data_IF_762002877039
#
_entry.id   IF_762002877039
#
_cell.length_a   1.000
_cell.length_b   1.000
_cell.length_c   1.000
_cell.angle_alpha   90.00
_cell.angle_beta   90.00
_cell.angle_gamma   90.00
#
_symmetry.space_group_name_H-M   'P 1'
#
loop_
_entity.id
_entity.type
_entity.pdbx_description
1 polymer ?
#
# COMPACT_ATOMS: atom_id res chain seq x y z
N UNK A 1 -14.25 -7.45 7.33
CA UNK A 1 -15.82 -8.16 7.73
C UNK A 1 -15.45 -9.23 7.71
N UNK A 2 -15.92 -10.62 8.26
CA UNK A 2 -15.74 -12.31 8.05
C UNK A 2 -15.98 -12.53 7.25
N UNK A 3 -14.93 -13.59 6.73
CA UNK A 3 -15.35 -14.67 5.05
C UNK A 3 -16.54 -15.18 4.65
N UNK A 4 -16.72 -15.08 3.89
CA UNK A 4 -18.28 -15.46 3.28
C UNK A 4 -18.14 -17.07 4.06
N UNK A 5 -19.12 -17.62 4.48
CA UNK A 5 -19.31 -19.34 4.64
C UNK A 5 -18.72 -19.96 3.43
N UNK A 6 -18.39 -21.30 3.99
CA UNK A 6 -18.07 -22.10 2.39
C UNK A 6 -19.25 -22.36 1.47
N UNK A 7 -20.33 -22.23 1.92
CA UNK A 7 -21.43 -22.94 0.85
C UNK A 7 -21.85 -21.56 0.47
N UNK A 8 -21.38 -20.85 0.58
CA UNK A 8 -22.08 -19.15 -0.23
C UNK A 8 -20.73 -19.22 -1.51
N UNK A 9 -19.08 -19.63 -0.80
CA UNK A 9 -18.37 -19.37 -1.67
C UNK A 9 -18.37 -20.54 -2.90
N UNK A 10 -18.86 -21.56 -2.49
CA UNK A 10 -19.36 -22.78 -3.36
C UNK A 10 -20.23 -22.21 -4.15
N UNK A 11 -21.24 -21.79 -3.74
CA UNK A 11 -22.68 -21.35 -4.45
C UNK A 11 -21.89 -19.55 -5.51
N UNK A 12 -21.04 -18.90 -5.04
CA UNK A 12 -20.43 -18.00 -6.10
C UNK A 12 -19.82 -18.59 -7.03
N UNK A 13 -18.89 -19.44 -6.84
CA UNK A 13 -18.28 -20.02 -7.64
C UNK A 13 -19.74 -20.77 -9.01
N UNK A 14 -20.15 -21.82 -8.66
CA UNK A 14 -21.21 -22.14 -9.32
C UNK A 14 -21.88 -20.94 -10.20
N UNK A 15 -22.27 -19.69 -9.88
CA UNK A 15 -22.47 -18.74 -10.22
C UNK A 15 -22.04 -18.38 -11.38
N UNK A 16 -20.54 -18.17 -11.33
CA UNK A 16 -19.43 -17.38 -12.05
C UNK A 16 -19.40 -19.06 -13.41
N UNK A 17 -19.67 -19.59 -13.03
CA UNK A 17 -19.41 -21.27 -13.81
C UNK A 17 -20.61 -20.69 -14.87
N UNK A 18 -22.19 -21.16 -14.62
CA UNK A 18 -23.07 -21.33 -15.13
C UNK A 18 -23.34 -19.96 -16.08
N UNK A 19 -23.90 -19.01 -15.58
CA UNK A 19 -23.92 -17.46 -15.88
C UNK A 19 -23.52 -17.65 -17.60
N UNK A 20 -22.40 -17.67 -17.75
CA UNK A 20 -21.69 -17.28 -19.33
C UNK A 20 -22.49 -18.42 -20.49
N UNK A 21 -23.19 -19.44 -20.04
CA UNK A 21 -24.02 -20.16 -20.90
C UNK A 21 -25.43 -20.10 -20.58
N UNK A 22 -26.17 -18.94 -19.71
CA UNK A 22 -27.58 -18.88 -19.32
C UNK A 22 -27.82 -17.82 -18.68
N UNK A 23 -29.10 -17.42 -19.00
CA UNK A 23 -29.16 -16.40 -18.43
C UNK A 23 -29.71 -16.29 -16.79
N UNK A 24 -29.93 -15.22 -15.94
CA UNK A 24 -30.19 -15.59 -14.27
C UNK A 24 -31.69 -16.70 -13.97
N UNK A 25 -32.62 -16.33 -14.37
CA UNK A 25 -33.80 -16.54 -14.54
C UNK A 25 -33.54 -18.72 -14.73
N UNK A 26 -32.91 -18.66 -15.58
CA UNK A 26 -32.55 -20.17 -15.50
C UNK A 26 -31.33 -20.80 -15.14
N UNK A 27 -30.41 -19.84 -14.51
CA UNK A 27 -29.35 -20.69 -14.27
C UNK A 27 -30.13 -20.44 -12.84
N UNK A 28 -30.88 -19.96 -12.06
CA UNK A 28 -31.33 -19.74 -10.55
C UNK A 28 -32.11 -21.43 -10.52
N UNK A 29 -33.22 -21.58 -11.80
CA UNK A 29 -34.11 -22.65 -12.15
C UNK A 29 -33.33 -23.76 -11.86
N UNK A 30 -31.82 -24.06 -12.21
CA UNK A 30 -30.79 -24.99 -12.40
C UNK A 30 -30.65 -25.48 -10.98
N UNK A 31 -30.24 -24.13 -10.25
CA UNK A 31 -30.03 -24.69 -8.92
C UNK A 31 -30.60 -25.00 -7.78
N UNK A 32 -32.07 -25.15 -8.30
CA UNK A 32 -33.27 -25.40 -7.34
C UNK A 32 -34.06 -26.44 -8.02
N UNK A 33 -33.80 -27.03 -9.08
CA UNK A 33 -34.26 -28.09 -9.62
C UNK A 33 -33.79 -29.63 -9.85
N UNK A 34 -32.43 -29.23 -10.57
CA UNK A 34 -31.33 -30.17 -10.76
C UNK A 34 -31.06 -30.75 -9.48
N UNK A 35 -30.82 -32.24 -9.43
CA UNK A 35 -30.50 -32.70 -8.23
C UNK A 35 -28.82 -32.88 -7.93
N UNK A 36 -28.42 -32.20 -9.09
CA UNK A 36 -26.78 -32.21 -8.94
C UNK A 36 -26.33 -30.98 -8.24
N UNK A 37 -27.51 -30.18 -7.64
CA UNK A 37 -26.86 -28.78 -6.66
C UNK A 37 -27.66 -28.80 -5.57
N UNK A 38 -28.20 -29.87 -4.71
CA UNK A 38 -29.10 -29.86 -3.80
C UNK A 38 -28.10 -30.06 -2.28
N UNK A 39 -27.20 -29.98 -2.28
CA UNK A 39 -25.60 -29.44 -1.37
C UNK A 39 -25.84 -28.63 -1.03
N UNK A 40 -26.66 -27.64 -1.50
CA UNK A 40 -26.42 -25.98 -1.33
C UNK A 40 -27.82 -25.39 -1.28
N UNK A 41 -28.56 -24.52 -0.14
CA UNK A 41 -29.97 -24.13 -0.14
C UNK A 41 -29.92 -23.35 -0.89
N UNK A 42 -31.33 -22.94 -1.46
CA UNK A 42 -31.66 -21.82 -2.33
C UNK A 42 -31.13 -20.54 -1.75
N UNK A 43 -31.35 -20.08 -0.46
CA UNK A 43 -30.95 -18.88 -0.04
C UNK A 43 -29.48 -18.88 0.24
N UNK A 44 -28.77 -19.77 0.07
CA UNK A 44 -27.00 -19.24 0.39
C UNK A 44 -26.69 -19.02 -1.91
N UNK A 45 -27.53 -19.92 -2.31
CA UNK A 45 -27.57 -19.23 -3.71
C UNK A 45 -27.69 -18.00 -3.62
N UNK A 46 -28.92 -17.58 -2.96
CA UNK A 46 -29.44 -15.82 -3.20
C UNK A 46 -28.55 -14.81 -2.70
N UNK A 47 -28.05 -15.66 -1.11
CA UNK A 47 -27.11 -14.32 -0.39
C UNK A 47 -25.45 -14.75 -1.13
N UNK A 48 -24.89 -15.67 -2.65
CA UNK A 48 -23.88 -15.52 -2.79
C UNK A 48 -23.93 -14.76 -4.30
N UNK A 49 -25.37 -14.89 -4.81
CA UNK A 49 -25.77 -13.76 -5.60
C UNK A 49 -25.60 -12.46 -5.43
N UNK A 50 -25.85 -12.06 -4.11
CA UNK A 50 -25.94 -10.73 -3.77
C UNK A 50 -24.65 -10.33 -3.61
N UNK A 51 -23.98 -11.04 -2.83
CA UNK A 51 -22.52 -10.72 -2.18
C UNK A 51 -21.44 -10.86 -3.89
N UNK A 52 -21.94 -11.33 -4.81
CA UNK A 52 -21.36 -11.33 -6.02
C UNK A 52 -22.03 -10.03 -6.62
N UNK A 53 -22.83 -9.82 -6.88
CA UNK A 53 -23.50 -8.21 -7.36
C UNK A 53 -22.52 -6.70 -6.43
N UNK A 54 -22.87 -7.02 -4.86
CA UNK A 54 -22.29 -5.87 -4.37
C UNK A 54 -20.82 -5.82 -4.74
N UNK A 55 -20.08 -7.23 -4.83
CA UNK A 55 -18.46 -7.18 -5.08
C UNK A 55 -18.05 -6.71 -6.33
N UNK A 56 -18.95 -6.46 -7.58
CA UNK A 56 -18.90 -6.04 -8.88
C UNK A 56 -18.20 -7.36 -9.44
N UNK A 57 -18.22 -8.98 -9.02
CA UNK A 57 -17.81 -9.87 -10.06
C UNK A 57 -18.44 -10.62 -10.89
N UNK A 58 -19.78 -9.86 -11.00
CA UNK A 58 -20.61 -10.74 -12.10
C UNK A 58 -19.92 -10.91 -13.71
N UNK A 59 -18.97 -10.00 -13.92
CA UNK A 59 -18.51 -9.54 -15.13
C UNK A 59 -17.00 -9.86 -15.38
N UNK A 60 -16.74 -10.74 -14.46
CA UNK A 60 -15.51 -11.19 -14.65
C UNK A 60 -15.01 -12.52 -15.70
N UNK A 61 -14.96 -12.01 -16.95
CA UNK A 61 -14.18 -13.11 -17.75
C UNK A 61 -12.99 -13.90 -18.03
N UNK A 62 -12.92 -15.14 -17.76
CA UNK A 62 -11.47 -15.73 -17.34
C UNK A 62 -11.75 -17.27 -17.39
N UNK A 63 -10.82 -17.95 -17.40
CA UNK A 63 -10.50 -19.06 -16.94
C UNK A 63 -11.23 -19.00 -15.89
N UNK A 64 -11.52 -20.81 -15.14
CA UNK A 64 -12.56 -21.42 -13.96
C UNK A 64 -11.02 -21.10 -13.03
N UNK A 65 -10.48 -21.03 -12.97
CA UNK A 65 -8.93 -21.15 -12.43
C UNK A 65 -8.63 -19.42 -11.55
N UNK A 66 -8.98 -18.54 -12.58
CA UNK A 66 -9.03 -17.24 -12.91
C UNK A 66 -10.02 -16.72 -11.78
N UNK A 67 -11.32 -17.10 -12.17
CA UNK A 67 -12.55 -16.80 -11.46
C UNK A 67 -12.28 -17.26 -9.90
N UNK A 68 -11.88 -18.20 -9.50
CA UNK A 68 -12.21 -19.23 -8.37
C UNK A 68 -10.82 -17.90 -7.51
N UNK A 69 -9.83 -18.20 -8.29
CA UNK A 69 -8.51 -16.90 -7.62
C UNK A 69 -9.19 -15.73 -6.95
N UNK A 70 -9.99 -14.73 -8.48
CA UNK A 70 -10.73 -13.53 -7.87
C UNK A 70 -12.13 -13.57 -7.15
N UNK A 71 -12.94 -14.46 -7.19
CA UNK A 71 -13.48 -15.23 -5.61
C UNK A 71 -12.61 -14.78 -3.93
N UNK A 72 -11.57 -15.68 -4.36
CA UNK A 72 -10.68 -15.89 -3.05
C UNK A 72 -10.37 -14.31 -2.91
N UNK A 73 -9.93 -13.93 -4.09
CA UNK A 73 -9.42 -12.71 -3.16
C UNK A 73 -10.72 -11.15 -2.59
N UNK A 74 -11.45 -11.30 -3.28
CA UNK A 74 -12.91 -10.63 -2.96
C UNK A 74 -13.39 -11.08 -1.61
N UNK A 75 -13.15 -12.58 -0.95
CA UNK A 75 -13.16 -12.91 0.12
C UNK A 75 -12.38 -12.41 0.94
N UNK A 76 -11.24 -12.57 0.86
CA UNK A 76 -10.26 -12.33 2.26
C UNK A 76 -9.71 -10.58 2.03
N UNK A 77 -10.04 -9.98 1.05
CA UNK A 77 -9.82 -8.08 1.25
C UNK A 77 -10.01 -7.84 2.24
N UNK A 78 -11.06 -8.02 2.76
CA UNK A 78 -12.11 -7.78 3.68
C UNK A 78 -12.16 -7.80 5.35
N UNK A 79 -11.26 -9.11 5.34
CA UNK A 79 -10.83 -9.20 6.44
C UNK A 79 -10.10 -8.78 7.32
N UNK A 80 -10.23 -9.18 8.50
CA UNK A 80 -9.58 -8.08 9.52
C UNK A 80 -7.99 -8.49 9.69
N UNK A 81 -7.63 -9.76 9.48
CA UNK A 81 -6.28 -9.96 9.26
C UNK A 81 -5.60 -9.60 8.07
N UNK A 82 -6.14 -8.52 6.98
CA UNK A 82 -5.58 -9.04 5.66
C UNK A 82 -4.60 -7.84 5.36
N UNK A 83 -4.90 -6.07 6.48
CA UNK A 83 -4.10 -5.03 6.73
C UNK A 83 -2.56 -5.21 7.03
N UNK A 84 -2.50 -6.79 8.00
CA UNK A 84 -1.39 -7.14 8.48
C UNK A 84 -1.01 -8.37 7.70
N UNK A 85 -0.75 -8.58 7.06
CA UNK A 85 -0.90 -9.91 5.57
C UNK A 85 0.61 -9.86 5.62
N UNK A 86 1.48 -8.81 5.49
CA UNK A 86 3.29 -8.55 4.98
C UNK A 86 3.21 -9.18 6.31
N UNK A 87 2.97 -9.05 7.52
CA UNK A 87 3.65 -9.43 9.02
C UNK A 87 3.49 -10.85 9.27
N UNK A 88 1.98 -11.54 9.00
CA UNK A 88 1.29 -12.19 9.57
C UNK A 88 1.11 -13.64 8.40
N UNK A 89 1.74 -13.39 7.76
CA UNK A 89 1.81 -14.85 6.14
C UNK A 89 2.58 -14.32 5.79
N UNK A 90 3.93 -14.72 6.07
CA UNK A 90 5.44 -14.94 5.25
C UNK A 90 5.19 -16.56 4.50
N UNK A 91 4.58 -17.35 4.69
CA UNK A 91 4.40 -18.51 4.03
C UNK A 91 2.99 -19.41 3.68
N UNK A 92 2.66 -19.99 3.04
CA UNK A 92 1.62 -21.04 2.79
C UNK A 92 1.15 -21.38 4.38
N UNK A 93 2.02 -22.12 5.02
CA UNK A 93 1.76 -22.73 6.16
C UNK A 93 1.28 -21.48 7.35
N UNK A 94 1.46 -20.77 6.80
CA UNK A 94 1.50 -19.74 8.09
C UNK A 94 -0.41 -18.98 7.56
N UNK A 95 -1.21 -19.26 6.26
CA UNK A 95 -2.28 -18.92 6.53
C UNK A 95 -3.50 -19.30 7.34
N UNK A 96 -3.97 -18.55 8.00
CA UNK A 96 -5.18 -18.25 8.67
C UNK A 96 -6.10 -19.42 8.24
N UNK A 97 -6.76 -20.28 9.24
CA UNK A 97 -7.69 -20.69 9.09
C UNK A 97 -8.87 -20.84 8.34
N UNK A 98 -9.54 -18.75 8.43
CA UNK A 98 -10.49 -18.62 7.98
C UNK A 98 -10.12 -18.93 5.89
N UNK A 99 -9.16 -18.15 6.02
CA UNK A 99 -8.26 -18.15 4.18
C UNK A 99 -8.39 -19.39 3.97
N UNK A 100 -7.96 -20.38 4.72
CA UNK A 100 -7.72 -22.36 4.33
C UNK A 100 -9.02 -22.50 4.20
N UNK A 101 -10.20 -22.49 5.11
CA UNK A 101 -11.50 -22.89 4.69
C UNK A 101 -12.32 -22.51 3.34
N UNK A 102 -11.60 -21.10 3.00
CA UNK A 102 -12.15 -20.32 1.92
C UNK A 102 -11.36 -20.94 0.62
N UNK A 103 -10.08 -21.13 0.59
CA UNK A 103 -9.47 -21.99 -0.55
C UNK A 103 -9.70 -23.13 -1.04
N UNK A 104 -10.19 -23.88 0.28
CA UNK A 104 -11.07 -25.34 0.37
C UNK A 104 -12.16 -24.89 -0.71
N UNK A 105 -13.07 -24.00 -0.04
CA UNK A 105 -14.62 -23.97 -0.32
C UNK A 105 -14.51 -23.87 -2.25
N UNK A 106 -13.09 -23.16 -2.52
CA UNK A 106 -12.74 -22.81 -3.90
C UNK A 106 -12.26 -23.59 -4.49
N UNK A 107 -11.49 -24.85 -4.17
CA UNK A 107 -10.79 -25.96 -4.59
C UNK A 107 -9.44 -25.25 -4.69
N UNK A 108 -8.74 -24.40 -4.20
CA UNK A 108 -7.29 -23.52 -4.58
C UNK A 108 -6.59 -24.10 -2.93
N UNK A 109 -5.10 -24.58 -3.70
CA UNK A 109 -4.54 -24.74 -3.13
C UNK A 109 -3.47 -23.56 -1.99
N UNK A 110 -3.27 -24.55 -1.04
CA UNK A 110 -2.57 -23.00 -0.27
C UNK A 110 -1.56 -21.94 -0.69
N UNK A 111 -0.75 -22.87 -1.77
CA UNK A 111 -0.01 -22.35 -2.59
C UNK A 111 -0.49 -20.88 -3.07
N UNK A 112 -1.41 -21.39 -3.70
CA UNK A 112 -1.67 -20.49 -4.88
C UNK A 112 -2.96 -19.67 -4.23
N UNK A 113 -3.17 -19.92 -2.76
CA UNK A 113 -4.01 -19.03 -1.74
C UNK A 113 -3.13 -18.09 -1.23
N UNK A 114 -1.89 -18.59 -0.63
CA UNK A 114 -0.89 -17.80 -0.43
C UNK A 114 -0.16 -16.63 -1.73
N UNK A 115 -0.22 -16.82 -2.62
CA UNK A 115 -0.35 -16.16 -4.04
C UNK A 115 -1.00 -15.14 -4.15
N UNK A 116 -2.21 -15.37 -4.62
CA UNK A 116 -3.48 -14.83 -4.34
C UNK A 116 -3.58 -13.45 -3.23
N UNK A 117 -3.42 -13.90 -1.60
CA UNK A 117 -2.85 -12.93 -0.67
C UNK A 117 -2.16 -12.05 -1.22
N UNK A 118 -0.79 -12.44 -1.32
CA UNK A 118 0.67 -11.66 -1.89
C UNK A 118 0.34 -10.99 -2.79
N UNK A 119 -0.58 -11.19 -3.74
CA UNK A 119 -1.01 -10.32 -5.05
C UNK A 119 -1.48 -8.93 -5.02
N UNK A 120 -2.60 -9.39 -3.87
CA UNK A 120 -3.59 -8.32 -3.17
C UNK A 120 -3.57 -7.52 -2.56
N UNK A 121 -2.82 -8.35 -1.40
CA UNK A 121 -1.89 -7.30 -0.81
C UNK A 121 -1.13 -6.26 -1.38
N UNK A 122 -0.05 -6.69 -1.95
CA UNK A 122 0.41 -5.75 -2.79
C UNK A 122 0.01 -4.40 -3.45
N UNK A 123 -1.06 -4.92 -4.13
CA UNK A 123 -1.95 -4.12 -4.62
C UNK A 123 -2.35 -3.10 -3.92
N UNK A 124 -3.28 -3.38 -2.71
CA UNK A 124 -3.48 -2.40 -1.62
C UNK A 124 -2.41 -1.33 -0.80
N UNK A 125 -1.73 -2.27 -0.76
CA UNK A 125 -0.38 -1.63 0.10
C UNK A 125 0.41 -0.30 -0.87
N UNK A 126 0.18 -0.61 -2.13
CA UNK A 126 0.65 0.08 -3.30
C UNK A 126 -0.15 1.32 -3.64
N UNK A 127 -1.55 0.72 -3.50
CA UNK A 127 -2.73 1.90 -3.82
C UNK A 127 -2.88 2.96 -2.88
N UNK A 128 -2.57 2.29 -1.16
CA UNK A 128 -2.77 3.04 0.38
C UNK A 128 -1.29 3.43 0.47
N UNK A 129 -0.20 3.16 0.16
CA UNK A 129 1.06 3.84 0.13
C UNK A 129 1.37 5.08 -0.62
N UNK A 130 0.73 5.36 -2.23
CA UNK A 130 0.94 5.94 -2.91
C UNK A 130 -0.36 7.05 -2.20
N UNK A 131 -1.54 6.79 -1.94
CA UNK A 131 -2.77 7.91 -0.99
C UNK A 131 -1.42 8.82 0.00
N UNK A 132 -1.27 7.53 0.60
CA UNK A 132 0.07 8.16 1.95
C UNK A 132 0.78 9.10 1.63
N UNK A 133 1.80 8.26 0.66
CA UNK A 133 2.98 9.42 -0.08
C UNK A 133 2.64 10.87 -0.21
N UNK A 134 1.13 10.97 -1.06
CA UNK A 134 0.77 12.24 -1.70
C UNK A 134 0.25 12.99 -0.40
N UNK A 135 -0.62 12.46 0.29
CA UNK A 135 -0.73 13.30 1.55
C UNK A 135 0.36 13.64 2.46
N UNK A 136 0.92 13.40 2.81
CA UNK A 136 2.17 13.56 3.12
C UNK A 136 3.04 14.36 2.61
N UNK A 137 3.19 14.37 1.14
CA UNK A 137 3.49 15.69 0.23
C UNK A 137 3.05 16.76 0.32
N UNK A 138 1.51 17.19 0.61
CA UNK A 138 0.44 17.84 0.29
C UNK A 138 0.36 19.02 1.65
N UNK A 139 0.69 17.58 2.70
CA UNK A 139 0.00 18.24 3.87
C UNK A 139 2.04 19.07 3.87
N UNK A 140 3.10 18.71 3.72
CA UNK A 140 4.61 19.24 3.53
C UNK A 140 4.41 20.64 2.51
N UNK A 141 3.80 20.50 1.73
CA UNK A 141 3.82 21.55 0.69
C UNK A 141 2.95 22.74 1.58
N UNK A 142 1.35 22.56 1.58
CA UNK A 142 1.14 23.49 2.46
C UNK A 142 1.53 24.07 4.02
N UNK A 143 2.28 23.13 4.78
CA UNK A 143 2.87 23.65 5.71
C UNK A 143 4.44 24.88 5.40
N UNK A 144 5.08 24.18 4.49
CA UNK A 144 6.35 25.22 4.10
C UNK A 144 5.44 26.15 3.07
N UNK A 145 4.73 26.14 2.39
CA UNK A 145 3.79 27.78 1.47
C UNK A 145 3.70 28.45 2.61
N UNK A 146 3.25 28.24 3.85
CA UNK A 146 2.44 29.41 4.98
C UNK A 146 3.58 30.36 5.11
N UNK A 147 5.01 29.76 5.04
CA UNK A 147 5.73 30.47 5.29
C UNK A 147 6.79 31.68 4.29
N UNK A 148 6.36 32.92 5.05
CA UNK A 148 6.78 34.29 4.14
C UNK A 148 8.16 34.16 3.72
N UNK A 149 8.28 34.64 2.38
CA UNK A 149 9.45 34.20 1.88
C UNK A 149 10.44 33.06 1.13
N UNK A 150 9.41 32.32 0.87
CA UNK A 150 9.60 30.89 1.08
C UNK A 150 9.13 30.54 -0.48
N UNK A 151 9.90 30.26 -1.79
CA UNK A 151 9.02 29.37 -2.79
C UNK A 151 9.06 28.22 -3.03
N UNK A 152 7.87 27.30 -3.29
CA UNK A 152 7.64 26.03 -2.86
C UNK A 152 7.11 25.38 -3.85
N UNK A 153 7.87 24.52 -4.53
CA UNK A 153 7.33 23.96 -5.44
C UNK A 153 7.32 22.13 -5.34
N UNK A 154 6.17 21.58 -6.03
CA UNK A 154 5.43 20.19 -5.96
C UNK A 154 5.68 19.48 -7.33
N UNK A 155 7.68 19.25 -7.18
CA UNK A 155 8.21 18.88 -8.08
C UNK A 155 7.15 17.43 -8.91
N UNK A 156 7.10 16.85 -7.90
CA UNK A 156 6.27 15.19 -7.85
C UNK A 156 5.07 15.61 -8.74
N UNK A 157 4.33 16.79 -8.90
CA UNK A 157 3.30 17.09 -9.90
C UNK A 157 3.51 17.24 -11.03
N UNK A 158 5.00 17.70 -11.03
CA UNK A 158 5.02 17.89 -12.78
C UNK A 158 6.46 17.06 -13.46
N UNK A 159 7.13 16.44 -12.35
CA UNK A 159 7.60 15.27 -12.71
C UNK A 159 8.22 14.42 -11.94
N UNK A 160 8.22 12.54 -12.52
CA UNK A 160 8.89 11.69 -11.31
C UNK A 160 10.38 12.16 -11.76
N UNK A 161 10.98 12.68 -13.00
CA UNK A 161 12.46 12.41 -13.03
C UNK A 161 13.25 12.78 -12.69
N UNK A 162 13.13 13.82 -11.93
CA UNK A 162 14.29 14.67 -10.98
C UNK A 162 14.66 13.80 -9.84
N UNK A 163 13.98 13.11 -9.23
CA UNK A 163 14.26 12.23 -7.87
C UNK A 163 14.25 12.67 -6.25
N UNK A 164 13.53 13.75 -6.30
CA UNK A 164 12.99 14.38 -4.75
C UNK A 164 11.74 15.00 -5.36
N UNK A 165 10.97 15.33 -4.23
CA UNK A 165 8.97 15.53 -4.32
C UNK A 165 9.03 16.50 -4.25
N UNK A 166 9.93 17.54 -4.04
CA UNK A 166 9.45 19.12 -3.27
C UNK A 166 10.35 19.82 -3.19
N UNK A 167 10.09 20.91 -3.96
CA UNK A 167 11.60 22.38 -3.97
C UNK A 167 11.33 23.31 -2.95
N UNK A 168 12.41 23.69 -2.34
CA UNK A 168 12.13 25.19 -1.81
C UNK A 168 12.66 25.88 -1.77
N UNK A 169 12.79 26.86 -2.05
CA UNK A 169 13.66 28.40 -2.79
C UNK A 169 13.63 29.23 -1.13
N UNK A 170 14.56 29.93 -0.64
CA UNK A 170 14.79 30.60 -0.41
C UNK A 170 15.66 31.86 -0.42
N UNK A 171 15.98 33.07 -0.19
CA UNK A 171 16.90 34.70 -0.96
C UNK A 171 18.49 33.31 -0.48
N UNK A 172 18.46 32.33 0.63
CA UNK A 172 19.82 31.59 1.15
C UNK A 172 20.17 31.03 0.12
N UNK A 173 19.29 29.99 0.31
CA UNK A 173 19.13 28.24 -0.51
C UNK A 173 17.96 27.61 -1.16
N UNK A 174 18.65 26.69 -1.86
CA UNK A 174 17.66 25.91 -2.56
C UNK A 174 17.64 24.30 -2.11
N UNK A 175 16.77 24.09 -1.28
CA UNK A 175 16.57 22.67 -0.87
C UNK A 175 15.89 21.88 -1.59
N UNK A 176 16.10 20.44 -1.54
CA UNK A 176 15.28 19.60 -2.48
C UNK A 176 14.95 18.45 -1.23
N UNK A 177 13.72 18.37 -1.27
CA UNK A 177 13.18 17.37 -0.47
C UNK A 177 12.67 15.96 -0.93
N UNK A 178 12.95 14.67 -0.47
CA UNK A 178 12.22 13.35 -0.81
C UNK A 178 11.22 13.35 0.41
N UNK A 179 10.31 12.76 1.05
CA UNK A 179 9.47 12.82 1.19
C UNK A 179 8.88 11.56 1.38
N UNK A 180 8.91 10.66 2.70
CA UNK A 180 8.57 9.39 3.05
C UNK A 180 7.80 9.30 3.88
N UNK A 181 6.10 9.08 3.60
CA UNK A 181 4.84 8.97 4.95
C UNK A 181 4.78 8.35 5.44
N UNK A 182 4.14 8.14 6.33
CA UNK A 182 3.90 7.37 7.55
C UNK A 182 2.50 7.59 8.10
N UNK A 183 1.79 6.69 8.77
CA UNK A 183 0.71 7.11 9.79
C UNK A 183 0.63 6.34 10.95
N UNK A 184 2.24 5.04 11.26
CA UNK A 184 2.45 4.59 12.20
C UNK A 184 3.30 5.13 13.37
N UNK A 185 2.98 4.54 14.65
CA UNK A 185 3.78 4.88 15.73
C UNK A 185 5.26 3.93 16.11
N UNK A 186 6.06 4.34 15.82
CA UNK A 186 7.63 3.24 15.80
C UNK A 186 8.37 3.17 14.61
N UNK A 187 8.81 2.09 13.97
CA UNK A 187 9.95 1.61 13.22
C UNK A 187 8.91 2.21 11.82
N UNK A 188 9.82 2.86 11.63
CA UNK A 188 9.66 3.46 9.98
C UNK A 188 9.93 2.68 9.21
N UNK A 189 9.10 2.33 7.55
CA UNK A 189 9.99 1.26 6.83
C UNK A 189 9.45 2.55 5.81
N UNK A 190 10.62 2.62 4.50
CA UNK A 190 10.48 3.72 3.36
C UNK A 190 10.99 2.21 2.61
N UNK A 191 10.61 2.68 0.57
CA UNK A 191 11.00 2.40 -0.07
C UNK A 191 11.80 3.57 -0.90
N UNK A 192 12.95 3.42 -1.25
CA UNK A 192 13.74 4.24 -1.91
C UNK A 192 13.88 3.93 -3.65
N UNK A 193 14.20 4.81 -4.37
CA UNK A 193 14.25 3.93 -5.76
C UNK A 193 15.23 4.83 -6.54
N UNK A 194 15.77 3.76 -7.17
CA UNK A 194 17.23 3.99 -7.79
C UNK A 194 17.43 5.43 -8.32
N UNK A 195 16.94 6.10 -8.56
CA UNK A 195 16.69 7.40 -9.07
C UNK A 195 17.06 8.34 -7.68
N UNK A 196 16.07 8.36 -6.80
CA UNK A 196 16.06 8.47 -5.90
C UNK A 196 17.32 8.54 -4.76
N UNK A 197 17.86 7.80 -4.93
CA UNK A 197 19.41 7.20 -4.40
C UNK A 197 20.91 8.10 -5.73
N UNK A 198 20.26 7.69 -6.30
CA UNK A 198 21.39 8.45 -7.14
C UNK A 198 21.56 9.74 -7.47
N UNK A 199 20.39 10.83 -6.87
CA UNK A 199 19.90 12.04 -7.04
C UNK A 199 20.30 12.38 -5.74
N UNK A 200 20.13 11.70 -4.55
CA UNK A 200 20.86 11.80 -3.09
C UNK A 200 22.11 11.85 -3.33
N UNK A 201 22.96 10.75 -4.09
CA UNK A 201 24.16 10.93 -3.88
C UNK A 201 24.89 12.22 -4.77
N UNK A 202 24.39 12.51 -5.80
CA UNK A 202 24.84 13.77 -6.29
C UNK A 202 24.82 15.03 -5.93
N UNK A 203 23.27 14.92 -5.61
CA UNK A 203 23.00 16.54 -5.06
C UNK A 203 23.38 16.51 -3.44
N UNK A 204 23.89 17.88 -3.29
CA UNK A 204 24.20 18.25 -2.18
C UNK A 204 22.83 18.67 -1.24
N UNK A 205 21.95 19.41 -1.74
CA UNK A 205 20.67 20.24 -1.05
C UNK A 205 19.61 19.08 -1.22
N UNK A 206 19.68 18.02 -1.95
CA UNK A 206 18.94 16.85 -1.68
C UNK A 206 18.72 16.21 -0.18
N UNK A 207 17.57 16.15 0.50
CA UNK A 207 17.37 15.96 1.92
C UNK A 207 16.20 14.77 2.07
N UNK A 208 16.30 13.61 2.94
CA UNK A 208 15.17 12.70 3.08
C UNK A 208 14.34 13.11 4.04
N UNK A 209 13.60 13.29 4.08
CA UNK A 209 12.54 13.78 5.12
C UNK A 209 11.82 12.22 5.12
N UNK A 210 11.40 12.24 6.64
CA UNK A 210 10.28 10.92 6.72
C UNK A 210 8.92 12.48 7.45
N UNK A 211 7.74 12.36 7.39
CA UNK A 211 6.40 12.63 7.44
C UNK A 211 5.85 11.82 8.10
N UNK A 212 5.28 12.02 9.65
CA UNK A 212 4.12 11.50 10.28
C UNK A 212 2.81 12.08 10.22
N UNK A 213 1.87 11.03 9.70
CA UNK A 213 0.56 11.79 9.89
C UNK A 213 -0.42 11.17 11.14
N UNK A 214 -1.29 11.75 11.25
CA UNK A 214 -2.76 10.62 12.19
C UNK A 214 -3.15 10.36 11.11
N UNK A 215 -4.33 9.83 11.83
CA UNK A 215 -5.41 9.47 10.72
C UNK A 215 -6.54 9.62 9.80
N UNK A 216 -6.00 11.33 10.68
CA UNK A 216 -7.25 12.14 9.95
C UNK A 216 -5.82 13.09 8.88
N UNK A 217 -5.04 11.96 8.50
CA UNK A 217 -4.02 13.13 7.47
C UNK A 217 -3.56 14.41 7.86
N UNK A 218 -3.14 14.22 8.97
CA UNK A 218 -2.74 15.84 9.70
C UNK A 218 -1.17 15.40 10.36
N UNK A 219 -0.49 16.39 9.87
CA UNK A 219 1.01 16.42 10.19
C UNK A 219 1.19 16.33 11.70
N UNK A 220 1.62 15.71 11.66
CA UNK A 220 1.76 14.85 13.27
C UNK A 220 3.39 14.78 14.43
N UNK A 221 4.35 15.18 13.07
CA UNK A 221 5.86 14.80 13.24
C UNK A 221 6.40 15.01 11.99
N UNK A 222 7.85 15.53 12.12
CA UNK A 222 9.08 15.89 10.87
C UNK A 222 10.11 14.71 11.34
N UNK A 223 11.01 13.82 10.84
CA UNK A 223 12.08 13.64 10.96
C UNK A 223 12.81 14.02 9.46
N UNK A 224 14.59 13.79 9.63
CA UNK A 224 15.40 14.24 8.32
C UNK A 224 15.71 12.84 8.83
N UNK A 225 16.12 12.06 7.77
CA UNK A 225 16.86 10.80 7.83
C UNK A 225 18.56 10.43 7.48
N UNK A 226 19.01 10.14 8.16
CA UNK A 226 20.63 10.18 7.94
C UNK A 226 20.94 9.20 6.18
N UNK A 227 21.96 11.09 5.55
CA UNK A 227 22.03 10.25 4.37
C UNK A 227 23.19 9.35 4.42
N UNK A 228 24.26 9.20 5.07
CA UNK A 228 25.33 8.82 4.89
C UNK A 228 24.91 7.23 5.48
N UNK A 229 23.92 7.02 6.77
CA UNK A 229 23.46 5.70 6.83
C UNK A 229 23.01 5.14 5.91
N UNK A 230 22.12 6.01 4.88
CA UNK A 230 21.17 5.44 3.85
C UNK A 230 22.48 4.49 2.88
N UNK A 231 23.56 5.62 2.25
CA UNK A 231 24.90 5.11 1.47
C UNK A 231 25.29 4.29 2.20
N UNK A 232 25.24 3.54 3.30
CA UNK A 232 26.14 3.02 3.98
C UNK A 232 25.21 0.94 3.79
N UNK A 233 23.90 1.00 3.93
CA UNK A 233 22.85 0.10 3.90
C UNK A 233 22.25 -0.27 2.50
N UNK A 234 22.77 1.22 1.48
CA UNK A 234 21.87 0.85 0.00
C UNK A 234 22.27 -0.44 -0.68
N UNK A 235 22.06 -1.22 -1.62
CA UNK A 235 22.53 -2.21 -2.60
C UNK A 235 23.67 -1.92 -3.40
N UNK A 236 24.48 -3.04 -3.67
CA UNK A 236 25.76 -2.48 -4.72
C UNK A 236 25.18 -3.33 -5.68
N UNK A 237 24.90 -2.54 -7.00
CA UNK A 237 25.33 -3.67 -8.38
C UNK A 237 26.66 -4.61 -8.51
N UNK A 238 26.24 -5.77 -8.39
CA UNK A 238 27.60 -6.86 -8.15
C UNK A 238 27.82 -7.49 -9.49
N UNK A 239 26.96 -7.40 -10.76
CA UNK A 239 27.30 -7.65 -12.10
C UNK A 239 27.26 -7.13 -13.30
N UNK A 240 27.92 -6.68 -14.22
CA UNK A 240 27.58 -5.83 -15.17
C UNK A 240 26.37 -6.78 -15.75
N UNK A 241 25.09 -6.01 -15.78
CA UNK A 241 23.94 -5.99 -16.97
C UNK A 241 23.09 -6.61 -15.31
N UNK A 242 23.23 -6.25 -14.21
CA UNK A 242 22.55 -6.51 -13.42
C UNK A 242 22.39 -4.94 -12.45
N UNK A 243 21.25 -4.09 -12.16
CA UNK A 243 21.07 -3.01 -11.82
C UNK A 243 20.12 -3.51 -10.39
N UNK A 244 19.95 -3.04 -9.25
CA UNK A 244 18.91 -2.52 -8.26
C UNK A 244 18.07 -1.46 -8.77
N UNK A 245 16.94 -2.12 -8.73
CA UNK A 245 15.98 -0.67 -9.02
C UNK A 245 15.08 0.22 -7.83
N UNK A 246 14.84 -0.53 -6.97
CA UNK A 246 14.21 -0.40 -5.86
C UNK A 246 14.36 -1.31 -4.27
N UNK A 247 14.90 -0.46 -3.38
CA UNK A 247 15.22 -1.25 -1.82
C UNK A 247 14.36 -1.03 -0.81
N UNK A 248 14.10 -1.84 -0.25
CA UNK A 248 12.98 -1.44 1.27
C UNK A 248 14.08 -1.68 2.29
N UNK A 249 13.95 -0.35 3.21
CA UNK A 249 15.26 -0.09 4.22
C UNK A 249 13.82 -0.45 5.38
N UNK A 250 13.82 -0.88 6.87
CA UNK A 250 13.69 -0.41 7.96
C UNK A 250 14.48 0.07 8.78
N UNK A 251 14.10 1.90 9.14
CA UNK A 251 15.06 2.94 9.32
C UNK A 251 14.95 2.65 10.94
N UNK A 252 16.40 2.67 11.29
CA UNK A 252 16.36 2.76 12.72
C UNK A 252 16.04 4.10 13.44
N UNK A 253 15.90 4.10 15.06
CA UNK A 253 15.67 5.55 15.84
C UNK A 253 16.65 6.69 15.86
N UNK A 254 18.15 5.95 16.00
CA UNK A 254 19.44 6.19 16.18
C UNK A 254 20.20 7.05 14.50
N UNK A 255 18.94 6.84 13.87
CA UNK A 255 19.59 7.76 12.59
C UNK A 255 18.77 8.82 12.17
N UNK A 256 17.27 9.39 12.87
CA UNK A 256 16.60 10.26 12.60
C UNK A 256 17.25 11.23 13.59
N UNK A 257 16.67 12.18 12.82
CA UNK A 257 17.14 13.72 13.17
C UNK A 257 15.85 14.25 13.40
N UNK A 258 14.88 14.71 14.87
CA UNK A 258 13.92 15.23 14.72
C UNK A 258 14.20 17.08 14.05
N UNK A 259 12.55 16.90 13.07
CA UNK A 259 12.64 17.91 12.66
C UNK A 259 13.38 18.05 10.73
N UNK A 260 13.69 19.32 10.22
CA UNK A 260 14.64 19.26 9.02
C UNK A 260 15.77 20.47 9.48
N UNK A 261 16.54 20.04 9.44
CA UNK A 261 17.62 20.80 9.85
C UNK A 261 18.43 21.98 8.89
N UNK A 262 18.06 21.75 7.77
CA UNK A 262 18.72 22.69 6.66
C UNK A 262 17.47 23.64 6.41
N UNK A 263 16.11 23.28 6.89
CA UNK A 263 14.95 24.55 6.45
C UNK A 263 15.29 25.24 7.77
N UNK A 264 15.71 24.97 9.04
CA UNK A 264 16.03 25.64 9.86
C UNK A 264 17.26 26.76 10.16
N UNK A 265 18.06 26.25 8.98
CA UNK A 265 19.32 27.21 8.40
C UNK A 265 18.73 28.06 7.30
N UNK A 266 17.80 27.86 6.61
CA UNK A 266 17.43 28.56 5.60
C UNK A 266 16.47 29.30 5.65
N UNK A 267 15.56 29.31 6.85
CA UNK A 267 14.40 30.21 7.03
C UNK A 267 14.65 30.89 8.06
N UNK A 268 14.32 32.44 7.96
CA UNK A 268 14.17 33.23 9.13
C UNK A 268 13.24 33.10 10.28
N UNK A 269 13.34 33.21 11.31
CA UNK A 269 12.40 33.01 12.01
C UNK A 269 11.08 33.78 12.68
N UNK A 270 9.91 34.02 12.76
CA UNK A 270 9.61 31.95 13.50
C UNK A 270 9.29 31.23 12.54
N UNK A 271 9.52 29.93 13.33
CA UNK A 271 9.54 28.48 12.54
C UNK A 271 8.33 27.75 13.10
N UNK A 272 7.40 27.30 11.98
CA UNK A 272 6.64 25.99 12.69
C UNK A 272 7.15 25.03 13.74
N UNK A 273 6.97 24.54 14.93
CA UNK A 273 7.50 23.42 15.75
C UNK A 273 7.99 22.47 15.01
N UNK A 274 7.03 22.13 14.41
CA UNK A 274 7.04 20.67 13.56
C UNK A 274 8.74 20.51 12.76
N UNK A 275 8.98 21.63 12.08
CA UNK A 275 9.88 21.69 10.74
C UNK A 275 11.35 22.14 12.18
N UNK A 276 10.64 22.45 13.53
CA UNK A 276 11.81 22.32 14.88
C UNK A 276 11.76 20.79 15.37
N UNK A 277 11.23 19.98 15.02
CA UNK A 277 11.25 18.47 15.51
C UNK A 277 10.37 18.39 16.57
N UNK A 278 9.46 19.27 16.77
CA UNK A 278 8.37 19.23 17.83
C UNK A 278 6.51 19.13 17.36
N UNK A 279 6.62 18.10 17.79
CA UNK A 279 6.61 17.13 18.70
C UNK A 279 7.87 16.14 17.94
N UNK A 280 8.44 15.69 19.12
CA UNK A 280 9.78 14.58 18.65
C UNK A 280 9.18 13.56 17.79
N UNK A 281 9.93 13.02 16.87
CA UNK A 281 9.31 11.61 16.27
C UNK A 281 9.43 10.94 17.30
N UNK A 282 8.63 9.53 17.12
CA UNK A 282 8.06 8.78 18.53
C UNK A 282 8.86 7.19 17.92
N UNK A 283 9.38 6.83 18.91
CA UNK A 283 10.68 5.68 18.72
C UNK A 283 11.61 5.75 19.18
#
# INVERSE_FOLDING_TARGET
MPIPPEPVLRAAARWLEHLPASDLARTRALFTTHSGFTDITPTQYAAALDWLKDGGLLSTAGTRSSQRASLFEAAVLESLWFRDADALISSPEALPDDALRAAEALSIGPEAAHAVIRAAWGKVDTAERARLGAAGEEALVELLSSIAGVSVVHVAKESDGFGYDIQLTTDAQTVHLEVKTTTRRGNLRIYLSRNEYDTMLRDRAWTLVAVRLTEELKLAALATINRDWVHGVAPVDSAPGARWESVRLDVPPDVLTAGVPRLIDAIPPPLDPLLLGKPAWPG
#
